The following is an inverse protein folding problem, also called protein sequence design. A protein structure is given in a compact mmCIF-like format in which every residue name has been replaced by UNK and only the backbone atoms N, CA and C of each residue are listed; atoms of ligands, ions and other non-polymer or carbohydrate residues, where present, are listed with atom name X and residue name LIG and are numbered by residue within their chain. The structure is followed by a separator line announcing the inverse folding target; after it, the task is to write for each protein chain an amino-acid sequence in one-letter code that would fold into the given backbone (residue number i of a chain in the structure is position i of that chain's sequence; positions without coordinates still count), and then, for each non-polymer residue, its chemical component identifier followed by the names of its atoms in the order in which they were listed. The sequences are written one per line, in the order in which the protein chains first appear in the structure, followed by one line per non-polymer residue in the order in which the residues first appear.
data_IF_671634350689
#
_entry.id   IF_671634350689
#
_cell.length_a   1.000
_cell.length_b   1.000
_cell.length_c   1.000
_cell.angle_alpha   90.00
_cell.angle_beta   90.00
_cell.angle_gamma   90.00
#
_symmetry.space_group_name_H-M   'P 1'
#
loop_
_entity.id
_entity.type
_entity.pdbx_description
1 polymer ?
#
# COMPACT_ATOMS: atom_id res chain seq x y z
N UNK A 1 18.75 -56.95 -28.64
CA UNK A 1 18.27 -56.50 -29.99
C UNK A 1 17.90 -54.85 -30.12
N UNK A 2 18.62 -53.82 -30.67
CA UNK A 2 18.23 -52.78 -30.13
C UNK A 2 17.60 -51.99 -31.29
N UNK A 3 16.09 -51.49 -30.50
CA UNK A 3 14.79 -51.07 -31.57
C UNK A 3 15.06 -49.36 -31.91
N UNK A 4 15.94 -48.73 -32.25
CA UNK A 4 15.85 -47.35 -32.57
C UNK A 4 14.55 -46.87 -32.85
N UNK A 5 13.38 -46.33 -32.13
CA UNK A 5 12.13 -45.54 -32.77
C UNK A 5 13.07 -43.87 -32.83
N UNK A 6 12.66 -43.79 -34.39
CA UNK A 6 12.73 -42.51 -34.87
C UNK A 6 12.04 -41.39 -33.94
N UNK A 7 12.67 -40.07 -33.54
CA UNK A 7 11.80 -39.06 -33.15
C UNK A 7 11.47 -38.24 -34.75
N UNK A 8 9.85 -38.19 -34.80
CA UNK A 8 9.36 -37.47 -35.78
C UNK A 8 8.51 -36.60 -34.88
N UNK A 9 9.90 -35.14 -34.53
CA UNK A 9 9.55 -34.02 -34.85
C UNK A 9 8.41 -33.27 -35.43
N UNK A 10 6.90 -33.45 -34.37
CA UNK A 10 5.98 -32.50 -35.50
C UNK A 10 5.96 -31.04 -34.84
N UNK A 11 6.84 -30.11 -35.46
CA UNK A 11 6.73 -28.75 -35.81
C UNK A 11 5.15 -28.72 -35.37
N UNK A 12 4.24 -28.39 -34.23
CA UNK A 12 3.44 -27.22 -34.49
C UNK A 12 3.70 -26.37 -34.72
N UNK A 13 3.38 -25.74 -35.55
CA UNK A 13 3.61 -24.30 -35.36
C UNK A 13 2.32 -23.61 -35.30
N UNK A 14 1.98 -23.26 -33.93
CA UNK A 14 1.47 -22.94 -33.17
C UNK A 14 0.48 -21.13 -33.79
N UNK A 15 -0.56 -21.10 -34.07
CA UNK A 15 -0.47 -19.14 -34.42
C UNK A 15 -0.54 -18.97 -33.38
N UNK A 16 0.54 -17.90 -33.11
CA UNK A 16 0.39 -16.83 -32.06
C UNK A 16 -1.42 -15.89 -31.97
N UNK A 17 -1.94 -16.80 -31.60
CA UNK A 17 -3.23 -16.34 -31.13
C UNK A 17 -2.75 -14.71 -29.76
N UNK A 18 -2.75 -13.55 -30.31
CA UNK A 18 -3.09 -13.19 -29.40
C UNK A 18 -4.15 -12.88 -28.34
N UNK A 19 -4.04 -14.07 -27.50
CA UNK A 19 -4.68 -14.08 -26.10
C UNK A 19 -4.36 -12.89 -25.18
N UNK A 20 -5.03 -11.73 -25.01
CA UNK A 20 -5.15 -10.91 -23.96
C UNK A 20 -4.99 -11.23 -23.14
N UNK A 21 -4.40 -12.01 -22.34
CA UNK A 21 -4.03 -11.86 -20.91
C UNK A 21 -3.73 -10.90 -20.54
N UNK A 22 -4.56 -10.80 -19.26
CA UNK A 22 -4.71 -9.52 -18.29
C UNK A 22 -3.42 -9.03 -17.67
N UNK A 23 -1.88 -7.63 -18.60
CA UNK A 23 -1.54 -7.66 -17.84
C UNK A 23 -1.32 -6.54 -17.25
N UNK A 24 -2.03 -6.86 -15.76
CA UNK A 24 -1.82 -5.90 -15.12
C UNK A 24 -0.53 -5.13 -15.01
N UNK A 25 -0.39 -3.96 -16.32
CA UNK A 25 0.58 -3.52 -16.17
C UNK A 25 0.41 -1.88 -14.53
N UNK A 26 1.68 -2.50 -13.93
CA UNK A 26 1.53 -1.61 -12.87
C UNK A 26 2.43 -0.25 -13.52
N UNK A 27 2.09 0.57 -14.32
CA UNK A 27 2.67 1.50 -15.09
C UNK A 27 2.87 2.47 -13.98
N UNK A 28 3.73 2.62 -12.98
CA UNK A 28 4.28 3.40 -12.08
C UNK A 28 3.74 5.04 -12.17
N UNK A 29 3.38 5.90 -11.55
CA UNK A 29 3.08 7.24 -12.17
C UNK A 29 5.14 7.72 -12.57
N UNK A 30 5.07 7.98 -13.66
CA UNK A 30 6.05 8.37 -14.87
C UNK A 30 6.61 9.84 -14.10
N UNK A 31 7.58 9.80 -13.48
CA UNK A 31 8.54 11.18 -12.71
C UNK A 31 8.74 12.25 -13.95
N UNK A 32 8.09 13.52 -14.32
CA UNK A 32 8.29 14.45 -14.88
C UNK A 32 9.41 15.18 -15.11
N UNK A 33 10.62 14.54 -15.64
CA UNK A 33 12.23 15.40 -15.33
C UNK A 33 12.64 15.16 -16.97
N UNK A 34 12.31 15.79 -17.72
CA UNK A 34 13.30 16.58 -18.55
C UNK A 34 12.50 17.54 -18.88
N UNK A 35 13.61 18.78 -19.55
CA UNK A 35 12.65 20.18 -19.77
C UNK A 35 13.26 20.19 -21.12
N UNK A 36 12.10 20.25 -21.92
CA UNK A 36 12.34 21.15 -23.44
C UNK A 36 12.84 22.51 -23.79
N UNK A 37 14.54 22.86 -23.91
CA UNK A 37 15.08 23.82 -24.34
C UNK A 37 14.47 24.94 -24.99
N UNK A 38 14.16 25.96 -25.15
CA UNK A 38 13.87 27.44 -25.55
C UNK A 38 13.41 27.49 -26.99
N UNK A 39 12.40 28.45 -26.65
CA UNK A 39 12.06 29.23 -27.70
C UNK A 39 11.23 30.30 -26.88
N UNK A 40 12.08 31.77 -27.56
CA UNK A 40 10.84 33.08 -26.97
C UNK A 40 10.67 33.43 -27.90
N UNK A 41 9.17 34.03 -27.39
CA UNK A 41 8.24 35.49 -28.64
C UNK A 41 8.00 36.35 -26.96
N UNK A 42 8.03 37.27 -27.19
CA UNK A 42 7.41 38.50 -26.41
C UNK A 42 6.84 39.21 -26.22
N UNK A 43 5.22 39.92 -25.54
CA UNK A 43 4.32 40.69 -25.57
C UNK A 43 3.73 40.20 -24.61
N UNK A 44 3.51 41.37 -22.93
CA UNK A 44 2.97 42.89 -23.31
C UNK A 44 1.69 42.92 -23.06
N UNK A 45 1.28 43.62 -21.85
CA UNK A 45 0.33 44.34 -21.58
C UNK A 45 0.21 44.45 -20.04
N UNK A 46 -0.13 46.15 -20.10
CA UNK A 46 0.09 46.74 -18.43
C UNK A 46 -1.94 46.73 -18.36
N UNK A 47 -1.85 46.51 -16.75
CA UNK A 47 -2.72 47.37 -15.98
C UNK A 47 -4.27 46.82 -15.44
N UNK A 48 -4.41 47.40 -14.03
CA UNK A 48 -5.41 47.13 -13.96
C UNK A 48 -5.96 47.30 -12.15
N UNK A 49 -6.51 48.70 -12.01
CA UNK A 49 -6.52 49.13 -10.33
C UNK A 49 -8.05 48.72 -9.85
N UNK A 50 -8.52 48.32 -8.92
CA UNK A 50 -9.31 49.28 -8.07
C UNK A 50 -11.00 48.68 -7.90
N UNK A 51 -11.27 48.69 -6.93
CA UNK A 51 -12.72 47.98 -6.87
C UNK A 51 -13.19 48.23 -5.42
N UNK A 52 -13.47 48.96 -4.42
CA UNK A 52 -13.84 48.86 -2.66
C UNK A 52 -15.36 48.56 -3.13
N UNK A 53 -15.97 48.11 -2.02
CA UNK A 53 -17.23 48.62 -1.41
C UNK A 53 -18.63 47.68 -1.30
N UNK A 54 -18.44 47.21 0.02
CA UNK A 54 -20.15 47.32 0.50
C UNK A 54 -20.86 45.62 0.69
N UNK A 55 -22.28 45.48 1.53
CA UNK A 55 -22.01 45.59 2.73
C UNK A 55 -23.36 44.78 3.38
N UNK A 56 -23.28 44.67 4.79
CA UNK A 56 -24.65 44.56 5.32
C UNK A 56 -25.20 42.88 4.93
N UNK A 57 -25.15 42.40 6.28
CA UNK A 57 -25.79 42.49 7.35
C UNK A 57 -26.75 41.25 7.79
N UNK A 58 -27.21 40.29 8.57
CA UNK A 58 -27.45 40.74 9.63
C UNK A 58 -27.65 38.89 10.27
N UNK A 59 -27.24 38.82 11.34
CA UNK A 59 -27.46 38.68 12.88
C UNK A 59 -27.97 37.36 13.37
N UNK A 60 -27.61 36.68 14.42
CA UNK A 60 -28.10 35.49 15.11
C UNK A 60 -27.34 35.03 16.37
N UNK A 61 -27.72 35.86 17.22
CA UNK A 61 -27.31 34.72 18.88
C UNK A 61 -26.32 33.83 19.15
N UNK A 62 -25.66 33.62 19.53
CA UNK A 62 -25.38 34.37 21.16
C UNK A 62 -25.21 32.57 22.13
N UNK A 63 -24.18 32.58 22.48
CA UNK A 63 -23.50 31.72 23.39
C UNK A 63 -21.78 31.41 24.02
N UNK A 64 -21.87 32.36 24.88
CA UNK A 64 -20.78 32.40 25.85
C UNK A 64 -20.11 31.19 26.04
N UNK A 65 -18.56 31.83 26.47
CA UNK A 65 -17.28 31.50 27.11
C UNK A 65 -16.39 30.29 26.60
N UNK A 66 -14.88 30.99 26.36
CA UNK A 66 -13.87 29.92 26.26
C UNK A 66 -12.22 31.21 25.30
N UNK A 67 -12.16 32.31 26.39
CA UNK A 67 -11.04 33.10 25.85
C UNK A 67 -9.85 32.52 24.88
N UNK A 68 -9.10 33.19 24.38
CA UNK A 68 -7.61 33.01 24.20
C UNK A 68 -6.79 32.33 23.23
N UNK A 69 -6.27 33.01 22.01
CA UNK A 69 -5.11 32.78 21.83
C UNK A 69 -5.07 32.61 20.08
N UNK A 70 -4.84 34.14 19.80
CA UNK A 70 -3.76 34.39 18.45
C UNK A 70 -2.43 33.48 18.58
N UNK A 71 -1.66 32.89 17.69
CA UNK A 71 0.01 32.47 17.54
C UNK A 71 -0.14 31.10 16.90
N UNK A 72 0.81 30.77 15.98
CA UNK A 72 1.78 31.80 15.56
C UNK A 72 1.84 30.67 13.74
N UNK A 73 2.59 31.70 13.18
CA UNK A 73 2.78 30.29 11.66
C UNK A 73 4.47 29.79 12.44
N UNK A 74 5.25 28.93 11.96
CA UNK A 74 5.92 28.85 11.75
C UNK A 74 6.61 27.41 12.21
N UNK A 75 7.32 26.41 11.55
CA UNK A 75 8.08 25.09 11.95
C UNK A 75 7.90 23.92 10.86
N UNK A 76 8.64 24.10 9.72
CA UNK A 76 9.67 22.66 9.48
C UNK A 76 10.49 22.69 10.68
N UNK A 77 10.28 21.19 10.48
CA UNK A 77 11.41 20.06 11.58
C UNK A 77 10.64 19.17 12.42
N UNK A 78 10.52 17.83 12.16
CA UNK A 78 10.74 16.84 12.75
C UNK A 78 10.26 16.69 14.28
N UNK A 79 9.56 15.57 14.42
CA UNK A 79 8.93 15.15 15.53
C UNK A 79 8.43 13.55 15.25
N UNK A 80 9.85 12.84 15.92
CA UNK A 80 9.78 11.34 16.43
C UNK A 80 8.79 11.16 17.58
N UNK A 81 7.85 10.11 17.66
CA UNK A 81 7.54 9.35 19.02
C UNK A 81 5.76 10.07 19.25
N UNK A 82 5.15 9.45 19.46
CA UNK A 82 3.49 9.79 20.18
C UNK A 82 2.73 9.32 19.68
N UNK A 83 2.18 7.63 19.70
CA UNK A 83 1.56 6.68 20.08
C UNK A 83 0.13 7.83 21.05
N UNK A 84 -0.89 7.76 20.36
CA UNK A 84 -1.87 8.52 20.82
C UNK A 84 -3.33 9.43 20.03
N UNK A 85 -4.50 8.59 19.66
CA UNK A 85 -5.47 8.43 19.37
C UNK A 85 -6.32 10.03 19.38
N UNK A 86 -6.21 11.09 18.39
CA UNK A 86 -7.91 11.90 19.00
C UNK A 86 -6.66 13.69 18.48
N UNK A 87 -6.88 13.48 17.00
CA UNK A 87 -7.25 14.64 16.35
C UNK A 87 -6.54 14.37 14.75
N UNK A 88 -7.27 13.53 14.26
CA UNK A 88 -7.63 13.69 12.71
C UNK A 88 -6.41 14.01 11.33
N UNK A 89 -5.51 13.55 11.30
CA UNK A 89 -4.70 13.33 10.26
C UNK A 89 -4.21 11.72 10.51
N UNK A 90 -4.79 11.20 9.38
CA UNK A 90 -4.04 10.03 8.73
C UNK A 90 -2.75 9.40 8.22
N UNK A 91 -2.43 8.81 8.47
CA UNK A 91 -0.64 8.55 8.26
C UNK A 91 -0.93 8.48 6.06
N UNK A 92 -0.29 9.31 5.73
CA UNK A 92 -0.07 9.19 4.66
C UNK A 92 1.21 7.69 3.79
N UNK A 93 1.21 7.74 2.52
CA UNK A 93 1.52 6.41 1.62
C UNK A 93 2.94 7.39 1.97
N UNK A 94 4.36 7.41 2.09
CA UNK A 94 5.10 8.29 2.31
C UNK A 94 6.74 7.57 3.06
N UNK A 95 7.67 7.88 2.91
CA UNK A 95 9.05 7.98 3.09
C UNK A 95 8.58 7.75 4.79
N UNK A 96 9.90 6.74 5.20
CA UNK A 96 10.45 6.76 6.46
C UNK A 96 11.77 6.54 6.78
N UNK A 97 12.32 6.88 7.96
CA UNK A 97 14.30 6.36 8.28
C UNK A 97 14.12 5.22 8.64
N UNK A 98 12.73 4.94 9.18
CA UNK A 98 12.79 3.10 9.60
C UNK A 98 12.62 2.43 8.63
N UNK A 99 14.08 1.27 8.65
CA UNK A 99 14.10 0.37 7.68
C UNK A 99 14.30 -1.27 8.23
N UNK A 100 14.24 -2.15 7.43
CA UNK A 100 14.43 -3.49 7.56
C UNK A 100 15.33 -4.24 8.97
N UNK A 101 15.84 -2.95 8.81
CA UNK A 101 17.16 -3.40 10.28
C UNK A 101 16.40 -2.87 11.97
N UNK A 102 15.66 -2.26 11.60
CA UNK A 102 14.79 -2.01 12.97
C UNK A 102 13.78 -2.62 13.39
N UNK A 103 13.72 -4.29 12.75
CA UNK A 103 13.04 -5.48 12.98
C UNK A 103 13.86 -6.21 13.49
N UNK A 104 15.05 -5.96 13.57
CA UNK A 104 16.51 -6.77 14.53
C UNK A 104 16.26 -6.11 16.01
N UNK A 105 15.90 -4.72 16.10
CA UNK A 105 15.81 -4.55 17.48
C UNK A 105 14.66 -4.77 18.46
N UNK A 106 13.26 -5.66 17.60
CA UNK A 106 11.83 -5.76 18.27
C UNK A 106 12.55 -6.63 19.66
N UNK A 107 12.05 -6.89 20.63
CA UNK A 107 11.93 -7.78 21.65
C UNK A 107 11.57 -9.24 21.58
N UNK A 108 10.46 -9.41 20.34
CA UNK A 108 10.38 -10.28 19.31
C UNK A 108 11.40 -10.89 18.48
N UNK A 109 12.04 -10.38 17.96
CA UNK A 109 13.37 -11.18 17.61
C UNK A 109 14.23 -11.76 17.88
N UNK A 110 14.70 -12.69 16.85
CA UNK A 110 15.60 -13.84 17.17
C UNK A 110 16.85 -13.20 17.85
N UNK A 111 17.28 -12.13 17.49
CA UNK A 111 18.53 -11.31 18.06
C UNK A 111 18.43 -10.96 19.05
N UNK A 112 17.13 -10.59 20.15
CA UNK A 112 16.58 -10.16 21.31
C UNK A 112 16.68 -11.24 22.47
N UNK A 113 16.89 -12.81 22.24
CA UNK A 113 16.68 -13.64 22.25
C UNK A 113 15.22 -14.61 22.39
N UNK A 114 14.40 -13.77 21.40
CA UNK A 114 13.17 -14.34 21.71
C UNK A 114 13.75 -15.78 20.00
N UNK A 115 14.08 -16.62 20.55
CA UNK A 115 14.35 -17.85 20.35
C UNK A 115 12.93 -18.17 19.21
N UNK A 116 13.42 -19.06 18.36
CA UNK A 116 12.45 -19.96 17.53
C UNK A 116 11.83 -20.89 18.42
N UNK A 117 10.77 -20.17 19.32
CA UNK A 117 9.79 -20.91 20.58
C UNK A 117 8.49 -21.85 19.65
N UNK A 118 8.49 -20.87 19.04
CA UNK A 118 7.32 -21.18 18.01
C UNK A 118 7.12 -22.29 16.94
N UNK A 119 5.64 -22.63 16.47
CA UNK A 119 5.64 -23.65 16.06
C UNK A 119 5.71 -25.07 16.83
N UNK A 120 4.83 -26.25 16.13
CA UNK A 120 4.93 -27.56 17.14
C UNK A 120 6.56 -28.10 17.03
N UNK A 121 7.70 -27.23 16.56
CA UNK A 121 9.20 -28.38 16.48
C UNK A 121 9.68 -27.12 17.30
N UNK A 122 8.79 -26.06 17.63
CA UNK A 122 10.02 -25.35 18.22
C UNK A 122 11.30 -24.38 17.46
N UNK A 123 11.01 -24.29 15.79
CA UNK A 123 11.84 -23.68 15.14
C UNK A 123 11.54 -22.85 14.18
N UNK A 124 9.92 -22.10 14.19
CA UNK A 124 9.30 -21.32 13.58
C UNK A 124 10.03 -20.10 14.16
N UNK A 125 9.78 -19.13 13.48
CA UNK A 125 10.45 -17.62 13.72
C UNK A 125 9.38 -17.27 14.31
N UNK A 126 9.24 -16.00 15.29
CA UNK A 126 7.90 -15.12 15.64
C UNK A 126 7.58 -14.96 14.72
N UNK A 127 5.80 -14.97 15.03
CA UNK A 127 4.80 -13.99 13.90
C UNK A 127 5.32 -12.60 13.56
N UNK A 128 5.44 -11.90 14.87
CA UNK A 128 5.23 -10.49 13.99
C UNK A 128 6.38 -10.38 13.93
N UNK A 129 7.82 -11.25 14.06
CA UNK A 129 9.07 -10.84 13.14
C UNK A 129 9.20 -11.07 11.98
N UNK A 130 8.41 -12.20 11.52
CA UNK A 130 8.07 -12.58 10.17
C UNK A 130 6.89 -11.02 9.81
N UNK A 131 6.42 -10.71 10.03
CA UNK A 131 5.32 -9.80 9.70
C UNK A 131 5.75 -8.54 9.20
N UNK A 132 7.39 -8.02 10.43
CA UNK A 132 7.93 -7.13 10.46
C UNK A 132 8.79 -7.23 8.78
N UNK A 133 9.52 -7.92 8.83
CA UNK A 133 10.72 -8.49 7.80
C UNK A 133 9.31 -8.23 6.43
N UNK A 134 8.51 -8.69 6.36
CA UNK A 134 7.56 -8.85 5.14
C UNK A 134 6.73 -7.46 4.84
N UNK A 135 6.75 -6.85 6.03
CA UNK A 135 5.79 -5.22 6.28
C UNK A 135 7.02 -4.29 5.13
N UNK A 136 8.40 -4.22 5.32
CA UNK A 136 8.89 -3.37 4.56
C UNK A 136 8.61 -3.22 2.72
N UNK A 137 8.46 -5.04 2.58
CA UNK A 137 8.26 -5.12 1.06
C UNK A 137 6.68 -5.00 0.42
N UNK A 138 6.19 -5.23 1.29
CA UNK A 138 4.54 -5.02 1.13
C UNK A 138 3.97 -3.66 1.07
N UNK A 139 4.31 -2.22 2.13
CA UNK A 139 3.76 -1.72 2.76
C UNK A 139 4.37 -0.48 2.24
N UNK A 140 3.94 0.88 2.20
CA UNK A 140 4.65 1.81 2.11
C UNK A 140 5.57 1.90 3.10
N UNK A 141 6.50 2.98 3.27
CA UNK A 141 7.88 3.13 4.06
C UNK A 141 7.04 3.91 5.64
N UNK A 142 5.80 4.26 5.58
CA UNK A 142 5.75 5.27 6.52
C UNK A 142 5.05 4.32 7.45
N UNK A 143 3.85 3.30 6.51
CA UNK A 143 2.90 2.34 7.09
C UNK A 143 4.14 1.34 8.00
N UNK A 144 4.81 0.93 7.21
CA UNK A 144 5.55 -0.40 7.76
C UNK A 144 6.54 0.30 9.31
N UNK A 145 6.44 1.90 8.75
CA UNK A 145 7.28 2.19 10.09
C UNK A 145 6.17 1.90 11.22
N UNK A 146 5.00 2.57 11.09
CA UNK A 146 4.04 2.42 12.37
C UNK A 146 3.59 1.07 12.66
N UNK A 147 3.91 0.51 11.50
CA UNK A 147 3.79 -1.07 12.01
C UNK A 147 4.41 -1.77 12.86
N UNK A 148 5.81 -1.96 12.93
CA UNK A 148 7.24 -1.49 13.62
C UNK A 148 6.94 -1.07 14.75
N UNK A 149 6.52 0.34 15.10
CA UNK A 149 6.25 0.75 16.35
C UNK A 149 5.22 -0.14 17.19
N UNK A 150 4.45 -0.36 16.80
CA UNK A 150 3.25 -1.31 17.36
C UNK A 150 3.82 -2.49 17.88
N UNK A 151 4.54 -3.06 16.99
CA UNK A 151 5.25 -4.50 17.34
C UNK A 151 6.17 -4.32 18.02
N UNK A 152 6.72 -3.16 18.40
CA UNK A 152 8.08 -2.89 19.53
C UNK A 152 7.68 -3.01 20.86
N UNK A 153 6.58 -2.46 21.08
CA UNK A 153 4.96 -3.00 21.92
C UNK A 153 5.48 -4.11 22.94
N UNK A 154 5.14 -5.37 21.63
CA UNK A 154 4.83 -6.92 21.87
C UNK A 154 6.17 -6.93 22.91
N UNK A 155 5.93 -7.16 24.16
CA UNK A 155 6.83 -8.13 25.01
C UNK A 155 7.22 -9.60 24.38
N UNK A 156 9.02 -9.90 24.77
CA UNK A 156 8.89 -11.37 24.19
C UNK A 156 8.34 -12.33 24.82
N UNK A 157 7.61 -12.49 26.03
CA UNK A 157 6.29 -13.38 26.59
C UNK A 157 5.10 -13.26 25.33
N UNK A 158 4.70 -12.60 24.62
CA UNK A 158 3.68 -12.61 22.93
C UNK A 158 4.56 -13.06 21.90
N UNK A 159 5.78 -13.76 21.79
CA UNK A 159 6.29 -13.56 20.44
C UNK A 159 5.56 -14.60 19.89
N UNK A 160 4.99 -15.89 19.83
CA UNK A 160 4.18 -16.48 19.05
C UNK A 160 2.66 -16.34 19.17
N UNK A 161 2.42 -15.36 20.06
CA UNK A 161 0.73 -14.68 20.16
C UNK A 161 0.53 -14.48 18.81
N UNK A 162 -0.27 -14.94 18.01
CA UNK A 162 -0.86 -14.27 16.89
C UNK A 162 -2.07 -12.82 16.85
N UNK A 163 -2.53 -12.56 18.34
CA UNK A 163 -3.57 -11.81 18.56
C UNK A 163 -2.90 -10.17 18.79
N UNK A 164 -1.79 -9.82 19.66
CA UNK A 164 -1.15 -8.88 19.67
C UNK A 164 -0.57 -8.43 18.19
N UNK A 165 0.12 -9.17 17.55
CA UNK A 165 0.16 -8.98 16.33
C UNK A 165 -0.50 -8.37 15.05
N UNK A 166 -1.68 -9.20 15.25
CA UNK A 166 -2.40 -8.56 14.21
C UNK A 166 -3.68 -7.29 14.96
N UNK A 167 -3.78 -7.29 16.09
CA UNK A 167 -3.54 -5.69 16.40
C UNK A 167 -3.28 -4.54 16.14
N UNK A 168 -1.93 -5.04 15.94
CA UNK A 168 -1.20 -3.92 15.45
C UNK A 168 -0.86 -4.08 13.77
N UNK A 169 -1.64 -5.10 13.06
CA UNK A 169 -1.63 -4.91 11.95
C UNK A 169 -2.61 -4.30 11.59
N UNK A 170 -4.04 -4.47 12.46
CA UNK A 170 -5.37 -3.19 12.51
C UNK A 170 -4.96 -2.08 12.54
N UNK A 171 -4.26 -2.07 13.40
CA UNK A 171 -4.08 -0.51 13.85
C UNK A 171 -2.89 0.46 12.71
N UNK A 172 -2.26 -0.56 11.93
CA UNK A 172 -2.02 0.13 10.84
C UNK A 172 -2.72 0.45 10.08
N UNK A 173 -3.70 -0.21 9.32
CA UNK A 173 -4.93 -0.28 8.09
C UNK A 173 -5.70 0.71 8.70
N UNK A 174 -6.17 0.91 9.72
CA UNK A 174 -7.21 1.86 10.61
C UNK A 174 -6.22 3.17 10.77
N UNK A 175 -5.22 3.61 11.02
CA UNK A 175 -4.37 4.91 10.70
C UNK A 175 -4.06 5.10 9.38
N UNK A 176 -4.16 4.37 8.15
CA UNK A 176 -3.70 4.56 6.71
C UNK A 176 -4.98 5.22 6.20
N UNK A 177 -4.26 6.47 5.50
CA UNK A 177 -4.90 7.29 4.68
C UNK A 177 -5.93 6.81 3.61
N UNK A 178 -7.62 7.36 3.32
CA UNK A 178 -8.67 6.51 2.94
C UNK A 178 -8.37 7.14 1.25
N UNK A 179 -8.41 5.80 0.56
CA UNK A 179 -8.48 6.13 -0.96
C UNK A 179 -7.28 6.35 -1.70
N UNK A 180 -6.19 5.88 -0.59
CA UNK A 180 -4.88 6.38 -1.20
C UNK A 180 -4.91 5.00 -2.44
N UNK A 181 -4.98 3.91 -2.57
CA UNK A 181 -5.42 2.65 -3.79
C UNK A 181 -6.40 2.99 -4.62
N UNK A 182 -7.00 4.42 -5.03
CA UNK A 182 -8.38 4.31 -5.23
C UNK A 182 -8.05 3.57 -6.69
N UNK A 183 -7.31 4.83 -7.52
CA UNK A 183 -6.95 5.39 -8.43
C UNK A 183 -6.23 3.74 -9.25
N UNK A 184 -5.80 3.17 -8.83
CA UNK A 184 -5.00 1.59 -9.03
C UNK A 184 -6.35 0.30 -8.90
N UNK A 185 -7.12 0.90 -8.09
CA UNK A 185 -8.53 -0.22 -8.06
C UNK A 185 -9.25 -0.27 -9.52
N UNK A 186 -9.31 1.45 -9.40
CA UNK A 186 -10.18 1.82 -10.29
C UNK A 186 -9.79 1.09 -11.81
N UNK A 187 -8.41 1.04 -12.08
CA UNK A 187 -7.59 0.61 -13.18
C UNK A 187 -7.90 -1.13 -13.22
N UNK A 188 -7.43 -1.98 -12.29
CA UNK A 188 -7.68 -2.99 -11.54
C UNK A 188 -9.69 -3.41 -11.97
N UNK A 189 -10.48 -2.65 -11.82
CA UNK A 189 -11.85 -2.96 -12.04
C UNK A 189 -11.71 -3.11 -13.80
N UNK A 190 -11.48 -1.83 -14.40
CA UNK A 190 -11.94 -1.55 -15.50
C UNK A 190 -11.07 -2.78 -16.39
N UNK A 191 -9.99 -3.37 -15.93
CA UNK A 191 -9.47 -5.03 -16.31
C UNK A 191 -10.60 -6.06 -16.55
N UNK A 192 -10.97 -6.03 -15.21
CA UNK A 192 -11.90 -7.24 -14.67
C UNK A 192 -13.51 -6.99 -15.20
N UNK A 193 -14.03 -6.04 -15.93
CA UNK A 193 -14.99 -5.76 -16.63
C UNK A 193 -14.34 -6.47 -18.19
N UNK A 194 -13.64 -6.15 -18.37
CA UNK A 194 -12.90 -6.80 -20.04
C UNK A 194 -13.46 -8.61 -19.74
N UNK A 195 -13.42 -8.95 -18.45
CA UNK A 195 -13.48 -10.48 -18.29
C UNK A 195 -14.95 -10.91 -17.99
N UNK A 196 -15.98 -9.74 -18.16
CA UNK A 196 -17.53 -10.04 -17.58
C UNK A 196 -17.77 -10.24 -15.91
N UNK A 197 -16.50 -10.09 -15.52
CA UNK A 197 -16.67 -10.03 -13.53
C UNK A 197 -17.49 -8.89 -12.92
N UNK A 198 -18.53 -8.79 -13.19
CA UNK A 198 -19.08 -7.43 -12.16
C UNK A 198 -19.00 -7.74 -10.65
N UNK A 199 -18.54 -8.69 -10.73
CA UNK A 199 -18.13 -8.71 -8.92
C UNK A 199 -17.09 -8.29 -8.24
N UNK A 200 -15.93 -7.57 -8.43
CA UNK A 200 -15.20 -7.01 -8.26
C UNK A 200 -15.30 -5.70 -7.45
N UNK A 201 -15.29 -5.26 -6.29
CA UNK A 201 -15.27 -4.09 -5.67
C UNK A 201 -14.16 -3.07 -5.54
N UNK A 202 -14.16 -1.89 -6.33
CA UNK A 202 -12.95 -1.30 -5.92
C UNK A 202 -12.94 -0.41 -4.53
N UNK A 203 -13.90 -0.73 -3.94
CA UNK A 203 -13.69 0.46 -2.58
C UNK A 203 -13.30 -0.69 -1.94
N UNK A 204 -13.63 -2.01 -1.77
CA UNK A 204 -12.80 -3.29 -0.81
C UNK A 204 -11.32 -3.12 -1.19
N UNK A 205 -11.04 -3.20 -2.15
CA UNK A 205 -9.91 -3.40 -2.83
C UNK A 205 -8.93 -1.54 -2.45
N UNK A 206 -9.62 -0.72 -2.50
CA UNK A 206 -9.07 0.53 -2.29
C UNK A 206 -8.57 0.45 -0.77
N UNK A 207 -9.34 -0.29 0.48
CA UNK A 207 -9.35 -0.60 1.71
C UNK A 207 -8.18 -1.01 1.86
N UNK A 208 -8.26 -2.54 1.38
CA UNK A 208 -7.29 -3.47 1.27
C UNK A 208 -6.02 -2.93 1.05
N UNK A 209 -5.54 -2.33 -0.66
CA UNK A 209 -4.14 -1.47 -0.38
C UNK A 209 -4.26 -0.43 -0.21
N UNK A 210 -4.71 0.20 0.64
CA UNK A 210 -4.45 1.68 1.40
C UNK A 210 -2.85 1.54 1.80
N UNK A 211 -2.43 0.66 2.78
CA UNK A 211 -1.14 0.47 3.29
C UNK A 211 -0.11 -0.19 2.25
N UNK A 212 -0.20 -0.10 1.21
CA UNK A 212 0.49 -1.12 0.39
C UNK A 212 1.45 -0.03 -0.87
N UNK A 213 2.99 -0.84 -0.43
CA UNK A 213 3.45 -0.04 -1.76
C UNK A 213 3.63 -0.29 -3.07
N UNK A 214 4.12 0.60 -4.01
CA UNK A 214 4.25 -0.43 -5.53
C UNK A 214 4.58 -1.11 -5.43
N UNK A 215 5.50 -1.84 -4.78
CA UNK A 215 6.06 -3.25 -5.02
C UNK A 215 5.23 -4.29 -4.83
N UNK A 216 4.31 -3.82 -3.24
CA UNK A 216 3.72 -4.69 -2.69
C UNK A 216 2.34 -5.35 -3.63
N UNK A 217 2.05 -3.72 -4.22
CA UNK A 217 0.76 -4.00 -5.60
C UNK A 217 1.37 -4.86 -6.86
N UNK A 218 2.64 -4.53 -7.37
CA UNK A 218 3.27 -5.55 -8.24
C UNK A 218 3.27 -6.83 -8.20
N UNK A 219 3.55 -6.76 -6.49
CA UNK A 219 3.26 -8.50 -6.51
C UNK A 219 1.78 -9.21 -6.29
N UNK A 220 1.03 -8.28 -5.94
CA UNK A 220 -0.46 -8.58 -6.47
C UNK A 220 -0.84 -9.01 -7.35
N UNK A 221 -0.61 -8.08 -8.09
CA UNK A 221 -0.53 -8.03 -9.57
C UNK A 221 -0.22 -9.31 -10.30
N UNK A 222 1.53 -9.20 -9.85
CA UNK A 222 1.92 -10.61 -10.58
C UNK A 222 1.29 -11.99 -10.29
N UNK A 223 1.02 -12.28 -8.63
CA UNK A 223 0.05 -13.37 -8.28
C UNK A 223 -1.50 -13.37 -9.44
N UNK A 224 -2.65 -12.48 -9.71
CA UNK A 224 -3.59 -12.14 -10.34
C UNK A 224 -2.80 -12.91 -11.64
N UNK A 225 -2.31 -12.29 -12.38
CA UNK A 225 -1.49 -12.40 -13.75
C UNK A 225 -1.41 -14.23 -13.78
N UNK A 226 -0.56 -14.84 -12.98
CA UNK A 226 0.12 -16.20 -12.84
C UNK A 226 -1.26 -17.11 -12.93
N UNK A 227 -2.63 -16.21 -11.84
CA UNK A 227 -3.42 -17.26 -11.59
C UNK A 227 -4.39 -17.31 -13.09
N UNK A 228 -4.53 -16.17 -13.90
CA UNK A 228 -5.19 -16.22 -15.11
C UNK A 228 -4.56 -17.19 -16.07
N UNK A 229 -2.84 -16.99 -15.77
CA UNK A 229 -2.50 -18.02 -17.09
C UNK A 229 -2.69 -19.59 -16.16
N UNK A 230 -3.00 -19.72 -15.52
CA UNK A 230 -3.07 -21.47 -14.91
C UNK A 230 -4.52 -21.82 -15.02
N UNK A 231 -5.45 -20.69 -14.96
CA UNK A 231 -6.94 -20.80 -15.05
C UNK A 231 -7.83 -19.94 -15.81
N UNK A 232 -8.71 -20.36 -17.03
CA UNK A 232 -8.95 -19.54 -18.05
C UNK A 232 -10.32 -19.23 -17.31
N UNK A 233 -10.79 -20.04 -16.60
CA UNK A 233 -12.25 -19.66 -16.11
C UNK A 233 -11.80 -19.15 -14.30
N UNK A 234 -10.88 -18.66 -14.16
CA UNK A 234 -10.74 -17.99 -12.82
C UNK A 234 -11.14 -16.25 -12.77
N UNK A 235 -12.43 -16.19 -12.03
CA UNK A 235 -13.12 -14.80 -11.66
C UNK A 235 -11.92 -13.89 -11.33
N UNK A 236 -12.19 -12.71 -12.01
CA UNK A 236 -10.87 -11.24 -11.79
C UNK A 236 -10.87 -11.54 -10.22
N UNK A 237 -11.99 -10.98 -9.65
CA UNK A 237 -13.04 -11.32 -8.04
C UNK A 237 -12.02 -12.72 -7.05
N UNK A 238 -11.87 -14.15 -7.51
CA UNK A 238 -11.50 -14.69 -7.01
C UNK A 238 -10.13 -14.92 -7.09
N UNK A 239 -9.40 -14.53 -8.30
CA UNK A 239 -8.23 -13.98 -8.37
C UNK A 239 -7.32 -12.94 -7.38
N UNK A 240 -7.96 -12.08 -7.73
CA UNK A 240 -7.74 -10.80 -6.00
C UNK A 240 -8.07 -11.21 -4.78
N UNK A 241 -8.77 -11.97 -4.61
CA UNK A 241 -9.14 -12.72 -2.91
C UNK A 241 -8.22 -13.86 -2.78
N UNK A 242 -7.64 -14.74 -3.79
CA UNK A 242 -6.77 -15.61 -3.30
C UNK A 242 -5.33 -15.38 -3.41
N UNK A 243 -4.66 -14.41 -3.98
CA UNK A 243 -3.74 -13.59 -4.29
C UNK A 243 -3.57 -12.33 -3.36
N UNK A 244 -4.65 -12.01 -2.64
CA UNK A 244 -4.42 -10.68 -1.55
C UNK A 244 -4.21 -11.81 -0.42
N UNK A 245 -4.65 -12.80 0.28
CA UNK A 245 -4.36 -13.68 1.04
C UNK A 245 -3.06 -14.45 1.20
N UNK A 246 -2.53 -14.91 -0.44
CA UNK A 246 -1.50 -15.70 -0.29
C UNK A 246 -0.18 -14.03 -0.15
N UNK A 247 -0.10 -12.64 -0.64
CA UNK A 247 0.62 -11.79 -0.80
C UNK A 247 1.13 -11.57 1.23
N UNK A 248 -0.41 -11.11 1.70
CA UNK A 248 -0.44 -11.32 3.26
C UNK A 248 -0.31 -12.34 4.12
N UNK A 249 -0.07 -13.59 3.35
CA UNK A 249 0.16 -14.66 4.48
C UNK A 249 2.14 -14.40 4.76
N UNK A 250 2.42 -14.67 6.34
CA UNK A 250 3.09 -14.20 6.72
C UNK A 250 3.76 -15.32 8.31
#
# INVERSE_FOLDING_TARGET
MLARHRLLALTLIFPAAAYGGCVITSDGPDDPLDPPTTSSTSSGGDGGWGGDDGDGGDGGWGGDDGDGGDGGWGGDDGGDGGGGSDTGACIAAGNSTVDVEACEDLAIAPASGAHAQCGEDRDEEPIGYRLCKRAFTLFAPSHAADLVDCLSDIGVQYECDIEPVQECLTEMYENACPNQALELCNEITEQCIDLEDETFNPGQCAVDLNPFSDAGVTELGDCMNEGFGADENLTCRAAYTDCYQIVMSF
#
